data_IF_309060840139
#
_entry.id   IF_309060840139
#
_cell.length_a   1.000
_cell.length_b   1.000
_cell.length_c   1.000
_cell.angle_alpha   90.00
_cell.angle_beta   90.00
_cell.angle_gamma   90.00
#
_symmetry.space_group_name_H-M   'P 1'
#
loop_
_entity.id
_entity.type
_entity.pdbx_description
1 polymer ?
#
# COMPACT_ATOMS: atom_id res chain seq x y z
N UNK A 1 -9.90 -2.52 23.41
CA UNK A 1 -8.91 -3.19 22.72
C UNK A 1 -8.71 -2.04 22.43
N UNK A 2 -7.30 -1.35 22.20
CA UNK A 2 -6.87 -0.40 21.12
C UNK A 2 -6.48 -1.32 19.60
N UNK A 3 -7.76 -1.00 19.04
CA UNK A 3 -7.70 -1.01 17.56
C UNK A 3 -6.70 -0.63 16.75
N UNK A 4 -5.63 0.16 17.26
CA UNK A 4 -4.86 0.94 16.63
C UNK A 4 -4.00 -0.75 15.28
N UNK A 5 -4.16 0.19 13.96
CA UNK A 5 -3.51 -0.83 13.37
C UNK A 5 -2.13 -0.94 13.35
N UNK A 6 -1.11 -1.72 13.34
CA UNK A 6 0.59 -1.51 13.95
C UNK A 6 0.81 -0.40 13.04
N UNK A 7 1.84 0.38 13.57
CA UNK A 7 2.13 1.56 13.34
C UNK A 7 2.75 1.43 11.62
N UNK A 8 2.86 -0.57 11.10
CA UNK A 8 3.35 0.12 9.62
C UNK A 8 2.06 -0.83 8.60
N UNK A 9 1.28 -0.38 8.97
CA UNK A 9 0.26 -1.14 7.69
C UNK A 9 0.31 -0.23 6.73
N UNK A 10 0.38 -0.87 5.51
CA UNK A 10 0.31 -0.03 4.11
C UNK A 10 -0.77 -0.43 3.01
N UNK A 11 -1.17 0.13 2.17
CA UNK A 11 -2.30 -0.31 0.85
C UNK A 11 -1.12 0.51 -0.37
N UNK A 12 -1.48 -0.68 -1.49
CA UNK A 12 -0.69 0.23 -2.89
C UNK A 12 -2.45 0.16 -3.68
N UNK A 13 -2.29 1.23 -4.41
CA UNK A 13 -3.34 2.06 -5.44
C UNK A 13 -2.72 2.25 -6.32
N UNK A 14 -3.18 1.21 -7.99
CA UNK A 14 -2.43 1.63 -8.98
C UNK A 14 -3.29 2.17 -9.83
N UNK A 15 -3.20 2.46 -11.05
CA UNK A 15 -3.98 2.39 -12.45
C UNK A 15 -3.11 1.79 -13.60
N UNK A 16 -2.88 1.07 -13.91
CA UNK A 16 -2.07 -0.18 -14.82
C UNK A 16 -2.79 -0.08 -16.06
N UNK A 17 -1.97 -0.03 -17.75
CA UNK A 17 -2.08 0.20 -18.97
C UNK A 17 -3.48 -1.39 -18.83
N UNK A 18 -4.65 -1.18 -19.54
CA UNK A 18 -5.50 -2.24 -20.20
C UNK A 18 -6.49 -2.53 -18.81
N UNK A 19 -6.08 -1.98 -17.75
CA UNK A 19 -7.11 -2.46 -16.86
C UNK A 19 -8.24 -0.83 -16.56
N UNK A 20 -9.41 -1.79 -16.41
CA UNK A 20 -10.61 -0.92 -16.60
C UNK A 20 -10.64 -0.12 -15.11
N UNK A 21 -10.51 -0.99 -13.86
CA UNK A 21 -10.38 -0.07 -12.70
C UNK A 21 -9.11 -0.26 -11.74
N UNK A 22 -8.79 0.48 -11.09
CA UNK A 22 -7.54 0.78 -10.16
C UNK A 22 -7.43 -0.63 -9.07
N UNK A 23 -6.11 -1.06 -9.35
CA UNK A 23 -5.46 -2.24 -8.43
C UNK A 23 -5.11 -2.16 -7.11
N UNK A 24 -5.90 -2.71 -6.20
CA UNK A 24 -5.86 -2.14 -4.78
C UNK A 24 -5.00 -3.37 -3.94
N UNK A 25 -4.23 -3.36 -3.29
CA UNK A 25 -3.29 -4.04 -2.35
C UNK A 25 -3.37 -3.84 -1.23
N UNK A 26 -3.90 -4.20 -0.11
CA UNK A 26 -3.99 -3.72 1.32
C UNK A 26 -3.03 -4.66 2.41
N UNK A 27 -2.72 -4.18 3.44
CA UNK A 27 -2.58 -4.90 4.71
C UNK A 27 -1.19 -5.38 4.38
N UNK A 28 -0.04 -4.55 3.49
CA UNK A 28 0.94 -4.62 3.57
C UNK A 28 2.03 -4.27 4.70
N UNK A 29 3.04 -5.18 5.48
CA UNK A 29 3.87 -4.42 6.23
C UNK A 29 5.20 -3.63 5.28
N UNK A 30 5.36 -2.71 6.29
CA UNK A 30 6.80 -2.16 5.39
C UNK A 30 8.01 -3.13 4.83
N UNK A 31 7.88 -4.25 5.27
CA UNK A 31 9.25 -4.95 4.79
C UNK A 31 8.33 -5.95 3.56
N UNK A 32 7.43 -5.91 3.21
CA UNK A 32 6.31 -6.73 2.10
C UNK A 32 6.41 -5.17 0.79
N UNK A 33 6.30 -4.70 1.23
CA UNK A 33 5.87 -3.40 0.54
C UNK A 33 7.09 -2.74 0.09
N UNK A 34 8.17 -3.06 0.49
CA UNK A 34 9.57 -2.83 -0.39
C UNK A 34 10.01 -4.08 -1.20
N UNK A 35 9.72 -5.78 -0.62
CA UNK A 35 10.11 -6.37 -1.05
C UNK A 35 9.42 -6.88 -2.29
N UNK A 36 8.00 -6.24 -2.48
CA UNK A 36 6.52 -7.11 -3.02
C UNK A 36 6.67 -5.98 -4.25
N UNK A 37 7.07 -4.88 -3.68
CA UNK A 37 6.31 -3.90 -4.69
C UNK A 37 7.49 -2.96 -4.89
N UNK A 38 7.98 -1.77 -4.12
CA UNK A 38 9.20 -0.90 -4.27
C UNK A 38 10.42 -1.50 -4.78
N UNK A 39 10.96 -2.62 -4.38
CA UNK A 39 12.11 -2.78 -5.28
C UNK A 39 11.97 -2.97 -6.06
N UNK A 40 10.81 -3.98 -7.24
CA UNK A 40 10.88 -4.27 -8.47
C UNK A 40 10.24 -3.02 -9.34
N UNK A 41 9.30 -2.25 -8.45
CA UNK A 41 9.09 -0.99 -9.14
C UNK A 41 9.94 -0.29 -9.62
N UNK A 42 11.07 0.10 -8.71
CA UNK A 42 12.59 0.99 -8.99
C UNK A 42 13.59 0.07 -9.70
N UNK A 43 13.64 -1.16 -9.76
CA UNK A 43 14.25 -1.89 -10.65
C UNK A 43 14.22 -2.20 -12.35
N UNK A 44 12.70 -1.93 -12.20
CA UNK A 44 12.37 -2.56 -13.40
C UNK A 44 11.77 -3.61 -13.66
N UNK A 45 11.37 -4.59 -12.55
CA UNK A 45 11.19 -6.09 -12.59
C UNK A 45 9.75 -6.15 -12.70
N UNK A 46 9.08 -7.17 -13.00
CA UNK A 46 7.61 -7.71 -13.07
C UNK A 46 7.31 -7.72 -11.68
N UNK A 47 5.91 -7.26 -10.65
CA UNK A 47 5.34 -7.70 -9.66
C UNK A 47 3.37 -8.00 -9.88
N UNK A 48 3.30 -8.05 -8.62
CA UNK A 48 2.09 -8.50 -8.38
C UNK A 48 1.29 -7.28 -7.83
N UNK A 49 -0.07 -6.67 -8.21
CA UNK A 49 -0.65 -5.83 -7.46
C UNK A 49 -2.25 -6.57 -7.90
N UNK A 50 -2.72 -6.91 -6.67
CA UNK A 50 -4.29 -7.35 -6.94
C UNK A 50 -3.99 -8.53 -7.79
N UNK A 51 -3.55 -9.60 -7.96
CA UNK A 51 -2.83 -10.71 -8.72
C UNK A 51 -2.23 -10.30 -9.80
N UNK A 52 -2.39 -9.11 -10.31
CA UNK A 52 -2.27 -9.00 -11.95
C UNK A 52 -0.63 -8.50 -11.66
N UNK A 53 0.19 -9.49 -12.78
CA UNK A 53 1.54 -8.69 -12.89
C UNK A 53 1.39 -7.65 -13.76
N UNK A 54 1.91 -6.97 -13.20
CA UNK A 54 3.17 -5.51 -14.04
C UNK A 54 4.38 -5.06 -13.81
N UNK A 55 4.67 -4.06 -14.73
CA UNK A 55 5.99 -3.73 -14.64
C UNK A 55 5.74 -2.16 -14.56
N UNK A 56 6.54 -1.28 -13.52
CA UNK A 56 6.44 0.11 -13.51
C UNK A 56 6.18 0.56 -14.88
N UNK A 57 6.68 0.81 -16.11
CA UNK A 57 6.20 0.88 -17.06
C UNK A 57 4.93 1.00 -17.12
N UNK A 58 4.26 0.40 -17.10
CA UNK A 58 2.82 0.02 -17.77
C UNK A 58 1.83 0.46 -16.71
N UNK A 59 2.63 1.28 -15.42
CA UNK A 59 1.81 1.99 -14.59
C UNK A 59 1.47 2.93 -15.24
N UNK A 60 0.06 4.16 -15.43
CA UNK A 60 0.00 5.09 -14.93
C UNK A 60 0.35 6.16 -14.20
N UNK A 61 0.10 5.26 -13.03
CA UNK A 61 0.17 5.75 -11.44
C UNK A 61 0.22 4.94 -10.70
N UNK A 62 1.06 5.25 -9.45
CA UNK A 62 0.97 4.11 -8.26
C UNK A 62 1.05 5.04 -7.06
N UNK A 63 0.10 4.55 -6.05
CA UNK A 63 0.30 5.57 -4.83
C UNK A 63 0.31 4.18 -3.51
N UNK A 64 1.66 4.44 -2.90
CA UNK A 64 1.56 4.08 -1.67
C UNK A 64 0.86 4.52 -0.24
N UNK A 65 0.17 4.23 0.40
CA UNK A 65 -0.69 4.91 1.02
C UNK A 65 -0.49 4.22 2.88
N UNK A 66 -0.64 4.72 3.61
CA UNK A 66 -0.32 4.37 5.05
C UNK A 66 -1.63 4.53 5.89
N UNK A 67 -2.00 2.98 6.56
CA UNK A 67 -3.07 2.88 7.31
C UNK A 67 -3.36 4.13 8.40
N UNK A 68 -4.69 4.40 8.42
CA UNK A 68 -4.69 5.93 9.82
C UNK A 68 -5.75 4.69 10.41
N UNK A 69 -5.64 5.26 12.35
CA UNK A 69 -7.00 5.37 12.56
C UNK A 69 -8.05 4.83 11.97
N UNK A 70 -8.82 3.18 12.40
CA UNK A 70 -10.08 2.87 11.71
C UNK A 70 -9.96 2.38 10.39
N UNK A 71 -8.84 2.64 9.64
CA UNK A 71 -8.96 1.70 8.88
C UNK A 71 -9.36 -0.03 8.98
N UNK A 72 -9.08 -0.60 9.71
CA UNK A 72 -9.78 -2.04 9.93
C UNK A 72 -11.54 -1.75 10.32
N UNK A 73 -10.95 -1.35 11.05
CA UNK A 73 -12.66 -1.07 11.51
C UNK A 73 -13.52 -0.84 10.14
N UNK A 74 -13.06 -0.09 9.21
CA UNK A 74 -14.09 0.60 7.76
C UNK A 74 -14.24 -0.86 6.99
N UNK A 75 -12.73 -1.64 6.87
CA UNK A 75 -13.16 -2.83 6.18
C UNK A 75 -13.88 -4.00 6.58
N UNK A 76 -13.52 -4.08 8.42
CA UNK A 76 -14.60 -5.40 8.89
C UNK A 76 -16.10 -4.86 8.60
N UNK A 77 -15.99 -3.82 9.08
CA UNK A 77 -17.70 -3.68 8.30
C UNK A 77 -17.87 -3.60 6.97
N UNK A 78 -17.33 -2.82 5.99
CA UNK A 78 -17.57 -3.62 4.56
C UNK A 78 -17.53 -5.01 4.50
N UNK A 79 -16.59 -5.71 4.50
CA UNK A 79 -16.50 -7.42 4.28
C UNK A 79 -17.99 -7.71 4.92
N UNK A 80 -18.19 -7.53 6.03
CA UNK A 80 -19.69 -7.89 6.75
C UNK A 80 -20.93 -7.79 6.59
N UNK A 81 -20.84 -6.34 5.81
CA UNK A 81 -22.08 -5.81 4.36
C UNK A 81 -22.26 -6.80 3.32
N UNK A 82 -20.71 -7.49 2.99
CA UNK A 82 -20.61 -8.01 1.97
C UNK A 82 -20.97 -9.41 1.87
N UNK A 83 -21.15 -9.87 3.37
CA UNK A 83 -21.23 -11.35 3.93
C UNK A 83 -22.07 -11.59 4.42
N UNK A 84 -23.19 -10.60 5.03
CA UNK A 84 -23.71 -10.99 5.64
C UNK A 84 -25.59 -9.84 5.90
N UNK A 85 -26.45 -9.71 5.82
CA UNK A 85 -27.36 -9.23 5.80
C UNK A 85 -28.45 -9.08 4.81
N UNK A 86 -29.25 -8.24 4.36
CA UNK A 86 -30.04 -8.19 3.30
C UNK A 86 -29.39 -8.74 2.03
N UNK A 87 -29.77 -9.42 1.13
CA UNK A 87 -29.33 -9.96 -0.12
C UNK A 87 -28.96 -8.65 -1.02
N UNK A 88 -29.80 -7.59 -0.81
CA UNK A 88 -29.78 -6.23 -2.31
C UNK A 88 -28.92 -5.74 -1.76
N UNK A 89 -28.76 -5.33 -0.60
CA UNK A 89 -27.62 -4.81 -0.34
C UNK A 89 -26.20 -5.61 -0.16
N UNK A 90 -26.55 -7.00 0.04
CA UNK A 90 -25.46 -7.88 -0.54
C UNK A 90 -24.79 -7.63 -2.27
N UNK A 91 -25.95 -7.66 -2.77
CA UNK A 91 -25.14 -7.61 -4.57
C UNK A 91 -25.14 -5.87 -4.61
N UNK A 92 -25.40 -4.69 -4.19
CA UNK A 92 -25.00 -3.52 -4.48
C UNK A 92 -23.62 -3.23 -4.13
N UNK A 93 -22.96 -3.83 -2.66
CA UNK A 93 -21.68 -3.77 -2.11
C UNK A 93 -21.14 -4.55 -2.97
N UNK A 94 -21.09 -5.34 -3.70
CA UNK A 94 -20.73 -6.68 -4.49
C UNK A 94 -20.27 -5.67 -5.72
N UNK A 95 -21.64 -5.25 -6.62
CA UNK A 95 -21.37 -4.47 -7.46
C UNK A 95 -20.38 -3.18 -7.12
N UNK A 96 -20.58 -2.60 -6.41
CA UNK A 96 -19.86 -1.44 -6.02
C UNK A 96 -18.38 -1.30 -5.66
N UNK A 97 -17.95 -2.72 -5.24
CA UNK A 97 -16.63 -3.44 -4.31
C UNK A 97 -15.36 -2.37 -5.01
N UNK A 98 -14.95 -2.26 -5.85
CA UNK A 98 -13.81 -0.88 -5.90
C UNK A 98 -13.95 0.27 -5.59
N UNK A 99 -14.98 0.87 -5.53
CA UNK A 99 -15.68 2.34 -5.88
C UNK A 99 -15.72 2.38 -3.84
N UNK A 100 -16.07 1.46 -3.25
CA UNK A 100 -16.72 1.62 -1.68
C UNK A 100 -14.92 1.46 -1.25
N UNK A 101 -14.60 0.73 -1.68
CA UNK A 101 -12.92 0.19 -1.22
C UNK A 101 -12.07 1.62 -1.17
N UNK A 102 -12.12 1.93 -2.35
CA UNK A 102 -11.42 3.52 -3.01
C UNK A 102 -11.81 3.95 -1.90
N UNK A 103 -12.91 4.67 -1.74
CA UNK A 103 -13.65 5.23 -0.80
C UNK A 103 -13.35 5.60 0.17
N UNK A 104 -12.98 4.03 1.16
CA UNK A 104 -12.61 3.87 2.54
C UNK A 104 -11.16 4.26 2.39
N UNK A 105 -9.92 3.82 1.71
CA UNK A 105 -8.93 4.11 1.22
C UNK A 105 -8.58 5.81 1.31
N UNK A 106 -9.34 6.51 0.34
CA UNK A 106 -9.07 7.88 0.63
C UNK A 106 -9.60 8.45 2.18
N UNK A 107 -10.23 7.93 2.83
CA UNK A 107 -11.03 8.28 4.41
C UNK A 107 -9.91 8.07 5.31
N UNK A 108 -9.08 6.31 5.13
CA UNK A 108 -8.76 5.91 6.05
C UNK A 108 -6.83 5.83 5.90
N UNK A 109 -6.89 6.30 4.79
CA UNK A 109 -4.75 6.23 4.61
C UNK A 109 -4.82 7.88 3.99
N UNK A 110 -3.15 7.66 4.14
CA UNK A 110 -2.45 8.87 3.89
C UNK A 110 -1.26 8.62 3.00
N UNK A 111 -1.33 9.65 1.88
CA UNK A 111 -0.59 9.08 0.62
C UNK A 111 0.70 9.61 1.13
N UNK A 112 1.77 8.37 1.46
CA UNK A 112 3.14 8.73 1.59
C UNK A 112 4.35 7.69 0.50
N UNK A 113 3.55 8.03 -0.62
CA UNK A 113 4.30 7.50 -1.54
C UNK A 113 6.11 8.40 -1.85
N UNK A 114 5.94 9.60 -1.67
CA UNK A 114 7.49 10.46 -1.55
C UNK A 114 8.25 9.81 -0.53
N UNK A 115 7.34 10.02 0.57
CA UNK A 115 8.22 9.23 1.96
C UNK A 115 9.07 7.94 1.73
N UNK A 116 8.47 6.85 1.15
CA UNK A 116 8.77 5.36 0.73
C UNK A 116 9.99 5.38 -0.23
N UNK A 117 9.49 6.00 -1.42
CA UNK A 117 10.39 6.42 -2.16
C UNK A 117 11.58 6.87 -2.07
N UNK A 118 11.93 8.21 -1.12
CA UNK A 118 13.13 8.74 -0.79
C UNK A 118 13.44 8.12 0.42
N UNK A 119 13.09 7.02 1.69
CA UNK A 119 13.62 5.58 1.95
C UNK A 119 14.58 5.01 1.23
N UNK A 120 13.47 4.30 0.19
CA UNK A 120 14.48 3.71 -0.80
C UNK A 120 15.63 4.20 -1.32
N UNK A 121 15.93 5.27 -1.80
CA UNK A 121 16.50 5.86 -2.72
C UNK A 121 17.87 6.12 -1.51
N UNK A 122 17.84 6.43 -0.29
CA UNK A 122 18.72 6.72 0.12
C UNK A 122 19.45 5.57 1.79
N UNK A 123 18.48 4.11 1.85
CA UNK A 123 19.19 3.19 2.64
C UNK A 123 19.19 2.21 1.58
N UNK A 124 18.31 2.10 0.38
CA UNK A 124 18.52 0.46 -0.17
C UNK A 124 19.13 0.69 -1.55
N UNK A 125 18.36 1.70 -2.22
CA UNK A 125 19.35 1.95 -3.55
C UNK A 125 20.95 1.77 -3.90
N UNK A 126 21.52 2.54 -2.76
CA UNK A 126 23.05 2.27 -2.71
C UNK A 126 23.87 0.82 -2.74
N UNK A 127 22.98 -0.14 -2.12
CA UNK A 127 23.13 -0.87 -1.84
C UNK A 127 22.17 -2.57 -2.28
N UNK A 128 21.73 -2.10 -3.31
CA UNK A 128 20.03 -2.53 -4.43
C UNK A 128 21.31 -4.05 -4.79
N UNK A 129 22.21 -4.12 -4.82
CA UNK A 129 23.23 -5.53 -5.01
C UNK A 129 23.33 -6.37 -3.96
N UNK A 130 23.82 -6.16 -2.67
CA UNK A 130 23.77 -6.73 -1.48
C UNK A 130 22.12 -6.68 -1.01
N UNK A 131 20.78 -6.53 -1.48
CA UNK A 131 19.85 -5.98 -0.76
C UNK A 131 19.19 -7.45 -0.50
N UNK A 132 19.51 -8.90 -1.03
CA UNK A 132 19.16 -9.61 -0.34
C UNK A 132 19.73 -10.00 0.74
N UNK A 133 21.46 -10.24 0.86
CA UNK A 133 22.17 -10.67 1.64
C UNK A 133 21.91 -9.51 3.34
N UNK A 134 21.54 -8.26 3.24
CA UNK A 134 21.47 -7.19 3.77
C UNK A 134 20.03 -6.72 4.03
N UNK A 135 19.01 -7.65 3.90
CA UNK A 135 17.33 -7.23 3.72
C UNK A 135 16.92 -6.94 4.99
N UNK A 136 17.25 -7.49 6.14
CA UNK A 136 16.62 -6.88 7.33
C UNK A 136 17.64 -5.80 7.87
N UNK A 137 18.69 -5.53 7.69
CA UNK A 137 19.52 -3.91 7.98
C UNK A 137 18.98 -3.12 6.97
N UNK A 138 18.80 -3.28 5.57
CA UNK A 138 18.38 -2.26 4.57
C UNK A 138 16.98 -1.61 4.95
N UNK A 139 15.79 -2.54 5.36
CA UNK A 139 14.75 -2.29 5.76
C UNK A 139 14.69 -1.46 6.81
N UNK A 140 15.52 -2.19 7.93
CA UNK A 140 15.12 -1.19 9.27
C UNK A 140 16.18 0.23 9.08
N UNK A 141 16.99 0.56 7.87
CA UNK A 141 17.47 1.84 7.93
C UNK A 141 16.68 2.52 6.67
N UNK A 142 16.13 1.80 5.94
CA UNK A 142 14.58 2.66 5.29
C UNK A 142 13.75 3.02 6.15
N UNK A 143 12.93 1.99 7.56
CA UNK A 143 11.95 2.49 8.31
C UNK A 143 12.87 3.90 9.33
N UNK A 144 14.02 3.84 9.74
CA UNK A 144 14.37 5.03 10.42
C UNK A 144 14.61 6.58 9.42
N UNK A 145 14.53 5.90 8.10
CA UNK A 145 14.73 7.53 7.28
C UNK A 145 13.00 7.82 6.74
N UNK A 146 12.01 6.43 6.72
CA UNK A 146 10.64 6.87 6.61
C UNK A 146 9.99 7.36 8.07
N UNK A 147 10.38 6.82 9.23
CA UNK A 147 9.91 7.65 10.13
C UNK A 147 10.06 9.63 10.65
N UNK A 148 11.38 9.76 10.30
CA UNK A 148 12.15 10.97 9.73
C UNK A 148 11.24 11.89 9.14
N UNK A 149 10.75 11.39 7.70
CA UNK A 149 10.17 12.09 6.66
C UNK A 149 8.72 12.48 7.05
N UNK A 150 8.27 11.51 7.72
CA UNK A 150 6.86 11.84 8.36
C UNK A 150 6.97 12.89 9.40
N UNK A 151 7.74 12.61 10.13
CA UNK A 151 8.08 13.86 11.16
C UNK A 151 8.14 14.75 10.45
N UNK A 152 8.69 15.38 9.22
CA UNK A 152 9.14 16.73 8.24
C UNK A 152 7.58 16.84 7.73
N UNK A 153 6.07 16.04 7.76
CA UNK A 153 5.29 16.25 7.22
C UNK A 153 4.39 16.89 8.24
N UNK A 154 4.56 16.25 9.81
CA UNK A 154 3.46 17.04 10.58
C UNK A 154 3.75 18.24 11.28
N UNK A 155 5.03 18.47 10.97
CA UNK A 155 5.43 20.15 11.54
C UNK A 155 5.21 21.43 10.84
N UNK A 156 4.66 21.33 9.67
CA UNK A 156 3.59 22.47 8.85
C UNK A 156 2.48 23.05 9.32
#
# INVERSE_FOLDING_TARGET
>A
MDDQPPIDAFAVWAEAEGQARPLLMIGLTLARLFDDIVVPYQTGEPFFVDGVPVKGKELKRIKILRAMPGLSNSLALFNRTLHSGDPKLQQIYGDQYHTRLEAILRQRTEDVTGQIIKAYDRAIKPSIKDYLPRREELIGMAAKVFVEAMKSLGGA
#
